data_IF_820358381122
#
_entry.id   IF_820358381122
#
_cell.length_a   1.000
_cell.length_b   1.000
_cell.length_c   1.000
_cell.angle_alpha   90.00
_cell.angle_beta   90.00
_cell.angle_gamma   90.00
#
_symmetry.space_group_name_H-M   'P 1'
#
loop_
_entity.id
_entity.type
_entity.pdbx_description
1 polymer ?
#
# COMPACT_ATOMS: atom_id res chain seq x y z
N UNK A 1 -8.70 4.72 10.33
CA UNK A 1 -9.87 5.18 10.38
C UNK A 1 -10.33 6.50 10.65
N UNK A 2 -11.02 6.43 10.36
CA UNK A 2 -11.78 8.47 11.14
C UNK A 2 -11.73 8.30 12.72
N UNK A 3 -10.88 9.46 13.21
CA UNK A 3 -10.83 9.32 14.70
C UNK A 3 -11.93 10.77 14.85
N UNK A 4 -13.20 10.51 15.18
CA UNK A 4 -14.32 11.61 15.76
C UNK A 4 -13.70 12.31 16.62
N UNK A 5 -13.08 11.56 17.73
CA UNK A 5 -12.67 12.78 18.61
C UNK A 5 -12.00 13.58 17.71
N UNK A 6 -10.38 13.58 17.38
CA UNK A 6 -9.92 14.64 16.92
C UNK A 6 -10.63 15.31 15.53
N UNK A 7 -11.35 15.00 14.68
CA UNK A 7 -11.99 15.34 13.71
C UNK A 7 -12.96 16.10 13.41
N UNK A 8 -13.62 15.61 14.77
CA UNK A 8 -15.02 16.22 14.90
C UNK A 8 -16.15 16.20 13.62
N UNK A 9 -16.53 16.94 13.13
CA UNK A 9 -17.51 17.04 11.94
C UNK A 9 -16.83 17.36 10.62
N UNK A 10 -15.50 17.03 10.61
CA UNK A 10 -14.59 17.09 9.30
C UNK A 10 -14.84 15.91 8.61
N UNK A 11 -15.60 15.35 8.30
CA UNK A 11 -15.36 14.25 7.34
C UNK A 11 -14.24 13.93 6.22
N UNK A 12 -14.33 15.14 5.64
CA UNK A 12 -13.34 15.50 4.41
C UNK A 12 -11.68 15.48 4.83
N UNK A 13 -11.41 15.15 6.12
CA UNK A 13 -10.41 14.99 6.97
C UNK A 13 -9.55 13.79 6.97
N UNK A 14 -10.56 12.75 6.54
CA UNK A 14 -9.86 11.86 5.85
C UNK A 14 -8.98 11.16 4.62
N UNK A 15 -7.81 11.43 4.54
CA UNK A 15 -6.92 10.93 3.15
C UNK A 15 -6.58 9.77 3.00
N UNK A 16 -6.80 9.51 2.24
CA UNK A 16 -6.01 8.17 1.54
C UNK A 16 -5.32 8.19 0.19
N UNK A 17 -3.58 8.08 -0.08
CA UNK A 17 -3.13 7.83 -1.25
C UNK A 17 -2.98 6.23 -1.20
N UNK A 18 -3.40 5.80 -2.58
CA UNK A 18 -3.11 4.59 -2.71
C UNK A 18 -2.51 4.16 -3.96
N UNK A 19 -1.79 4.03 -3.91
CA UNK A 19 -0.49 4.72 -5.35
C UNK A 19 0.46 3.49 -5.15
N UNK A 20 0.35 3.27 -6.86
CA UNK A 20 1.89 2.18 -7.61
C UNK A 20 1.65 0.94 -6.86
N UNK A 21 0.42 0.56 -6.13
CA UNK A 21 0.20 -1.20 -6.43
C UNK A 21 -0.37 -2.08 -7.22
N UNK A 22 0.55 -3.37 -6.89
CA UNK A 22 -0.25 -3.92 -8.02
C UNK A 22 -1.14 -4.64 -7.49
N UNK A 23 -2.22 -5.21 -8.45
CA UNK A 23 -3.86 -5.87 -7.62
C UNK A 23 -3.65 -6.79 -8.19
N UNK A 24 -3.77 -7.93 -7.74
CA UNK A 24 -3.70 -9.32 -8.37
C UNK A 24 -4.85 -10.15 -7.91
N UNK A 25 -5.64 -11.05 -8.80
CA UNK A 25 -6.47 -12.20 -8.90
C UNK A 25 -7.45 -11.44 -7.46
N UNK A 26 -8.34 -10.21 -7.71
CA UNK A 26 -9.05 -9.84 -6.63
C UNK A 26 -10.51 -10.55 -6.36
N UNK A 27 -10.90 -11.33 -6.93
CA UNK A 27 -12.02 -12.23 -6.92
C UNK A 27 -13.23 -11.18 -7.75
N UNK A 28 -14.60 -11.60 -6.91
CA UNK A 28 -15.78 -10.77 -7.47
C UNK A 28 -15.99 -9.37 -6.76
N UNK A 29 -15.47 -8.81 -6.11
CA UNK A 29 -15.57 -6.95 -5.32
C UNK A 29 -14.67 -6.33 -6.91
N UNK A 30 -14.67 -5.27 -6.40
CA UNK A 30 -13.45 -4.21 -6.94
C UNK A 30 -12.13 -4.44 -6.93
N UNK A 31 -11.31 -4.22 -7.86
CA UNK A 31 -10.15 -4.07 -7.14
C UNK A 31 -9.22 -3.19 -5.78
N UNK A 32 -10.06 -2.24 -6.10
CA UNK A 32 -9.89 -2.16 -4.60
C UNK A 32 -10.94 -0.78 -3.64
N UNK A 33 -11.25 -1.27 -2.40
CA UNK A 33 -12.55 -1.34 -2.02
C UNK A 33 -12.21 0.80 -1.70
N UNK A 34 -13.64 1.14 -2.38
CA UNK A 34 -13.70 2.37 -2.40
C UNK A 34 -13.78 3.30 -1.22
N UNK A 35 -14.17 2.62 0.09
CA UNK A 35 -15.02 3.30 1.21
C UNK A 35 -16.11 3.98 1.45
N UNK A 36 -16.65 3.95 2.41
CA UNK A 36 -17.84 4.89 2.38
C UNK A 36 -17.19 5.61 3.89
N UNK A 37 -18.07 7.02 3.23
CA UNK A 37 -17.50 8.25 4.18
C UNK A 37 -17.40 9.55 3.25
N UNK A 38 -16.73 10.60 4.20
CA UNK A 38 -16.71 11.82 3.34
C UNK A 38 -14.93 12.54 3.08
N UNK A 39 -14.51 11.22 2.94
CA UNK A 39 -13.00 11.03 2.90
C UNK A 39 -12.80 11.39 1.48
N UNK A 40 -11.20 11.70 1.37
CA UNK A 40 -10.63 12.09 -0.02
C UNK A 40 -9.56 11.11 0.10
N UNK A 41 -9.46 9.98 -1.77
CA UNK A 41 -9.10 9.18 -1.95
C UNK A 41 -8.03 9.37 -3.54
N UNK A 42 -6.70 9.21 -3.40
CA UNK A 42 -5.91 9.01 -4.43
C UNK A 42 -6.46 7.19 -4.93
N UNK A 43 -6.24 7.48 -6.26
CA UNK A 43 -5.90 6.09 -6.49
C UNK A 43 -5.57 6.20 -7.71
N UNK A 44 -3.88 6.17 -7.67
CA UNK A 44 -3.08 6.43 -8.89
C UNK A 44 -1.85 5.92 -9.17
N UNK A 45 -1.87 5.18 -10.32
CA UNK A 45 -0.56 4.27 -11.49
C UNK A 45 -0.53 3.25 -10.79
N UNK A 46 -1.66 2.43 -10.07
CA UNK A 46 -2.03 1.03 -9.68
C UNK A 46 -2.13 0.02 -10.62
N UNK A 47 -1.42 -0.82 -11.06
CA UNK A 47 -1.68 -2.19 -11.80
C UNK A 47 -2.75 -3.25 -11.25
N UNK A 48 -3.71 -3.03 -11.97
CA UNK A 48 -5.05 -4.20 -11.98
C UNK A 48 -5.05 -5.26 -13.08
N UNK A 49 -4.31 -6.42 -12.46
CA UNK A 49 -3.99 -7.41 -13.64
C UNK A 49 -5.21 -8.60 -12.40
N UNK A 50 -6.28 -8.55 -13.45
CA UNK A 50 -6.86 -9.68 -12.90
C UNK A 50 -6.61 -10.88 -13.52
N UNK A 51 -6.71 -12.38 -12.55
CA UNK A 51 -5.93 -13.81 -12.48
C UNK A 51 -7.62 -14.45 -13.18
N UNK A 52 -7.35 -15.49 -12.44
CA UNK A 52 -8.44 -16.78 -12.68
C UNK A 52 -9.45 -16.85 -12.33
N UNK A 53 -9.53 -16.17 -10.92
CA UNK A 53 -10.33 -15.99 -9.86
C UNK A 53 -10.89 -14.80 -9.55
N UNK A 54 -10.58 -13.96 -10.49
CA UNK A 54 -11.56 -12.75 -10.78
C UNK A 54 -12.56 -12.29 -11.99
N UNK A 55 -13.92 -12.15 -10.84
CA UNK A 55 -15.29 -11.97 -12.03
C UNK A 55 -15.12 -10.99 -12.46
N UNK A 56 -14.92 -9.69 -11.83
CA UNK A 56 -15.25 -8.22 -12.27
C UNK A 56 -13.77 -7.78 -12.91
N UNK A 57 -13.14 -8.11 -13.71
CA UNK A 57 -11.96 -7.85 -14.23
C UNK A 57 -11.67 -7.11 -14.73
N UNK A 58 -12.73 -5.51 -14.85
CA UNK A 58 -12.64 -4.31 -15.36
C UNK A 58 -12.63 -3.44 -14.21
N UNK A 59 -13.23 -3.79 -12.85
CA UNK A 59 -13.58 -2.80 -11.94
C UNK A 59 -12.39 -2.57 -10.94
N UNK A 60 -12.14 -1.21 -11.16
CA UNK A 60 -11.19 -0.47 -10.15
C UNK A 60 -11.48 -0.40 -9.03
N UNK A 61 -12.53 0.37 -8.36
CA UNK A 61 -13.07 0.71 -6.94
C UNK A 61 -15.00 0.76 -7.30
N UNK A 62 -15.11 0.80 -6.27
CA UNK A 62 -16.88 1.02 -6.13
C UNK A 62 -16.74 2.23 -5.29
N UNK A 63 -17.66 3.07 -5.71
CA UNK A 63 -18.57 4.34 -4.79
C UNK A 63 -19.42 3.81 -4.15
N UNK A 64 -19.43 4.04 -3.20
CA UNK A 64 -20.68 3.71 -2.34
C UNK A 64 -20.70 4.90 -1.38
N UNK A 65 -22.61 5.01 -0.68
CA UNK A 65 -23.12 5.89 0.14
C UNK A 65 -23.26 4.81 1.33
N UNK A 66 -22.52 5.16 2.40
CA UNK A 66 -23.35 4.83 3.88
C UNK A 66 -25.01 4.89 4.04
N UNK A 67 -25.36 3.88 3.95
CA UNK A 67 -27.15 4.21 4.04
C UNK A 67 -27.19 3.26 5.23
N UNK A 68 -27.45 2.63 6.14
CA UNK A 68 -27.66 1.44 6.77
C UNK A 68 -26.61 0.58 7.05
N UNK A 69 -26.80 0.01 8.65
CA UNK A 69 -26.23 -1.20 9.51
C UNK A 69 -25.31 -0.58 10.37
N UNK A 70 -23.70 -0.89 10.57
CA UNK A 70 -22.79 -0.01 10.91
C UNK A 70 -22.71 1.45 11.21
N UNK A 71 -23.08 2.33 10.13
CA UNK A 71 -22.85 3.80 10.01
C UNK A 71 -24.19 3.98 10.52
N UNK A 72 -25.29 3.62 10.81
CA UNK A 72 -26.16 4.15 11.37
C UNK A 72 -25.76 4.71 13.05
N UNK A 73 -26.17 5.97 12.63
CA UNK A 73 -25.23 6.91 13.86
C UNK A 73 -24.42 6.94 13.46
N UNK A 74 -23.37 6.98 12.58
CA UNK A 74 -22.28 7.42 12.18
C UNK A 74 -22.02 8.88 11.79
N UNK A 75 -21.15 9.73 12.10
CA UNK A 75 -21.43 10.76 10.84
C UNK A 75 -21.09 10.73 9.48
N UNK A 76 -20.58 9.56 9.22
CA UNK A 76 -20.15 9.29 7.29
C UNK A 76 -21.95 8.69 6.96
N UNK A 77 -22.95 8.85 7.22
CA UNK A 77 -24.02 8.82 7.16
C UNK A 77 -24.67 9.34 5.83
N UNK A 78 -24.71 8.71 4.83
CA UNK A 78 -25.29 9.14 3.58
C UNK A 78 -23.89 10.20 2.81
N UNK A 79 -22.61 10.13 3.31
CA UNK A 79 -21.50 10.55 2.43
C UNK A 79 -20.94 9.51 1.53
N UNK A 80 -20.64 9.77 0.42
CA UNK A 80 -19.72 9.33 -0.38
C UNK A 80 -18.46 9.73 -0.29
N UNK A 81 -17.43 9.31 -0.50
CA UNK A 81 -15.68 9.78 -0.54
C UNK A 81 -16.11 10.09 -2.34
N UNK A 82 -14.77 10.86 -1.93
CA UNK A 82 -14.34 11.65 -3.32
C UNK A 82 -13.33 11.04 -3.73
N UNK A 83 -12.75 11.15 -5.16
CA UNK A 83 -11.82 10.18 -5.25
C UNK A 83 -11.26 11.34 -6.72
N UNK A 84 -9.24 11.21 -6.58
CA UNK A 84 -8.79 11.44 -7.79
C UNK A 84 -8.14 10.57 -8.29
N UNK A 85 -8.39 9.51 -9.45
CA UNK A 85 -8.48 8.40 -10.15
C UNK A 85 -7.79 8.48 -11.06
N UNK A 86 -6.55 8.08 -11.56
CA UNK A 86 -5.42 8.26 -12.28
C UNK A 86 -4.61 7.59 -13.11
N UNK A 87 -3.92 7.52 -14.01
CA UNK A 87 -3.26 6.54 -14.46
C UNK A 87 -3.13 4.97 -14.26
N UNK A 88 -4.34 4.85 -13.48
CA UNK A 88 -4.51 3.20 -13.69
C UNK A 88 -3.90 2.16 -14.79
N UNK A 89 -3.86 0.96 -14.78
CA UNK A 89 -3.53 0.14 -15.89
C UNK A 89 -4.30 -0.85 -15.62
N UNK A 90 -5.24 -1.92 -16.41
CA UNK A 90 -6.46 -2.60 -16.10
C UNK A 90 -6.07 -3.65 -17.17
N UNK A 91 -5.65 -4.44 -16.74
CA UNK A 91 -4.87 -5.85 -17.95
C UNK A 91 -6.45 -6.04 -19.09
N UNK A 92 -7.72 -6.27 -17.84
CA UNK A 92 -8.78 -6.55 -18.61
C UNK A 92 -9.60 -5.95 -19.48
N UNK A 93 -8.98 -4.73 -19.78
CA UNK A 93 -9.75 -3.22 -20.23
C UNK A 93 -9.43 -3.58 -22.12
N UNK A 94 -9.84 -3.00 -22.77
CA UNK A 94 -9.76 -2.93 -24.30
C UNK A 94 -8.67 -2.02 -24.80
N UNK A 95 -8.50 -1.04 -23.86
CA UNK A 95 -7.79 0.22 -23.61
C UNK A 95 -7.02 0.49 -22.02
N UNK A 96 -6.05 -0.89 -21.64
CA UNK A 96 -5.68 -0.85 -20.31
C UNK A 96 -5.25 0.53 -19.63
N UNK A 97 -4.35 1.38 -20.18
CA UNK A 97 -3.82 2.30 -19.77
C UNK A 97 -4.94 3.47 -19.61
N UNK A 98 -4.39 4.72 -18.34
CA UNK A 98 -5.49 4.96 -17.86
C UNK A 98 -6.82 4.91 -17.99
N UNK A 99 -7.21 3.45 -17.45
CA UNK A 99 -8.46 3.19 -17.52
C UNK A 99 -9.25 3.71 -16.05
N UNK A 100 -9.19 4.75 -15.91
CA UNK A 100 -9.28 5.28 -14.47
C UNK A 100 -11.03 5.07 -13.87
N UNK A 101 -11.65 6.29 -14.42
CA UNK A 101 -13.51 6.41 -14.13
C UNK A 101 -14.12 5.13 -14.57
N UNK A 102 -13.38 5.00 -15.95
CA UNK A 102 -13.95 3.86 -17.03
C UNK A 102 -14.11 2.44 -15.60
N UNK A 103 -13.29 2.10 -14.54
CA UNK A 103 -13.39 1.39 -14.09
C UNK A 103 -13.97 1.07 -12.61
N UNK A 104 -14.85 2.67 -12.44
CA UNK A 104 -15.43 3.08 -11.44
C UNK A 104 -16.72 2.55 -11.54
N UNK A 105 -17.41 2.01 -10.32
CA UNK A 105 -18.69 1.29 -10.16
C UNK A 105 -19.56 2.19 -9.04
N UNK A 106 -20.74 2.15 -9.04
CA UNK A 106 -21.24 2.92 -8.14
C UNK A 106 -22.58 2.00 -7.48
N UNK A 107 -22.58 2.09 -6.44
CA UNK A 107 -24.00 0.96 -5.26
C UNK A 107 -24.23 1.67 -4.59
N UNK A 108 -25.15 0.74 -4.03
CA UNK A 108 -26.04 1.67 -2.63
C UNK A 108 -26.54 2.80 -2.62
N UNK A 109 -27.44 2.46 -3.86
CA UNK A 109 -28.14 3.54 -3.43
C UNK A 109 -27.99 5.06 -3.80
N UNK A 110 -26.79 5.27 -4.46
CA UNK A 110 -25.79 6.25 -4.88
C UNK A 110 -26.47 6.65 -6.05
N UNK A 111 -27.00 8.02 -5.76
CA UNK A 111 -27.56 8.89 -7.27
C UNK A 111 -26.60 9.76 -7.54
N UNK A 112 -26.59 9.26 -9.04
CA UNK A 112 -25.26 10.91 -9.87
C UNK A 112 -25.84 11.31 -11.06
N UNK A 113 -25.19 12.23 -11.02
CA UNK A 113 -25.20 12.83 -12.66
C UNK A 113 -23.73 12.59 -13.11
N UNK A 114 -24.69 12.15 -14.57
CA UNK A 114 -22.98 11.90 -15.38
C UNK A 114 -21.84 10.83 -14.62
N UNK A 115 -22.10 10.04 -14.00
CA UNK A 115 -21.50 9.12 -13.25
C UNK A 115 -20.16 9.82 -11.95
N UNK A 116 -20.43 11.23 -12.10
CA UNK A 116 -19.60 11.75 -11.76
C UNK A 116 -19.99 12.72 -10.01
N UNK A 117 -21.39 13.23 -9.57
CA UNK A 117 -21.79 13.73 -8.80
C UNK A 117 -22.94 12.72 -8.27
N UNK A 118 -22.58 12.64 -6.89
CA UNK A 118 -23.51 12.54 -5.79
C UNK A 118 -24.58 13.75 -5.55
N UNK A 119 -26.26 13.51 -4.35
CA UNK A 119 -26.81 14.36 -4.82
C UNK A 119 -27.02 13.40 -2.95
N UNK A 120 -26.64 14.53 -2.05
CA UNK A 120 -26.74 14.75 -0.45
C UNK A 120 -27.77 14.25 -0.06
N UNK A 121 -28.00 13.68 0.70
CA UNK A 121 -29.49 14.13 1.76
C UNK A 121 -29.13 15.78 2.07
N UNK A 122 -30.52 16.27 2.29
CA UNK A 122 -30.57 17.60 2.37
C UNK A 122 -29.70 17.62 4.41
N UNK A 123 -29.61 16.99 4.95
CA UNK A 123 -28.92 16.83 6.17
C UNK A 123 -27.64 16.51 6.34
N UNK A 124 -27.06 16.81 5.12
CA UNK A 124 -25.40 16.38 4.66
C UNK A 124 -24.65 17.86 4.49
N UNK A 125 -23.92 18.10 4.99
CA UNK A 125 -22.70 19.45 4.51
C UNK A 125 -21.48 18.33 4.75
N UNK A 126 -20.82 18.61 3.30
CA UNK A 126 -19.75 18.40 2.82
C UNK A 126 -18.88 19.60 2.98
N UNK A 127 -18.91 20.66 3.71
CA UNK A 127 -18.02 21.64 4.10
C UNK A 127 -17.92 22.29 2.76
N UNK A 128 -17.10 24.07 3.22
CA UNK A 128 -17.45 25.20 2.47
C UNK A 128 -16.35 24.50 1.22
N UNK A 129 -15.28 24.10 1.07
CA UNK A 129 -14.15 23.27 0.04
C UNK A 129 -14.66 22.36 -0.75
N UNK A 130 -15.87 22.20 -1.10
CA UNK A 130 -16.93 21.00 -1.49
C UNK A 130 -17.10 21.76 -3.25
N UNK A 131 -16.65 20.86 -4.64
CA UNK A 131 -17.45 21.85 -5.37
C UNK A 131 -18.98 21.29 -5.49
N UNK A 132 -19.68 21.87 -5.71
CA UNK A 132 -21.12 21.47 -6.28
C UNK A 132 -21.84 21.59 -7.38
N UNK A 133 -22.20 21.33 -7.92
CA UNK A 133 -23.31 21.87 -9.15
C UNK A 133 -24.77 21.25 -9.17
N UNK A 134 -25.68 22.03 -9.63
CA UNK A 134 -27.27 21.87 -9.73
C UNK A 134 -27.61 20.73 -10.58
N UNK A 135 -28.24 19.77 -9.56
CA UNK A 135 -29.10 18.93 -11.28
C UNK A 135 -30.35 19.50 -11.97
N UNK A 136 -31.03 19.15 -12.48
CA UNK A 136 -31.99 19.23 -13.79
C UNK A 136 -33.15 19.81 -12.12
N UNK A 137 -33.30 19.28 -11.32
CA UNK A 137 -34.25 19.93 -9.99
C UNK A 137 -33.44 20.89 -9.20
N UNK A 138 -32.72 21.11 -9.76
CA UNK A 138 -32.09 22.74 -8.53
C UNK A 138 -31.21 22.41 -7.65
N UNK A 139 -30.93 20.88 -7.60
CA UNK A 139 -30.76 20.90 -5.93
C UNK A 139 -28.98 20.21 -6.29
N UNK A 140 -28.41 21.07 -5.27
CA UNK A 140 -27.08 20.80 -5.04
C UNK A 140 -26.52 19.14 -5.21
N UNK A 141 -25.43 19.36 -5.87
CA UNK A 141 -24.89 17.72 -5.91
C UNK A 141 -23.15 18.16 -5.85
N UNK A 142 -22.80 17.14 -5.12
CA UNK A 142 -21.20 16.81 -4.65
C UNK A 142 -20.73 16.36 -6.06
N UNK A 143 -19.48 17.21 -6.42
CA UNK A 143 -18.96 16.35 -6.96
C UNK A 143 -17.60 15.38 -6.61
N UNK A 144 -17.86 14.08 -7.24
CA UNK A 144 -17.14 12.71 -7.04
C UNK A 144 -16.01 12.74 -7.37
N UNK A 145 -15.67 13.04 -8.49
CA UNK A 145 -14.64 13.45 -8.72
C UNK A 145 -13.38 14.43 -8.13
N UNK A 146 -12.57 14.29 -8.24
CA UNK A 146 -11.35 15.15 -8.15
C UNK A 146 -10.66 15.78 -9.42
N UNK A 147 -10.39 17.00 -9.56
CA UNK A 147 -9.87 17.40 -10.77
C UNK A 147 -8.27 17.44 -10.38
N UNK A 148 -7.58 17.10 -9.31
CA UNK A 148 -6.29 17.07 -8.75
C UNK A 148 -6.32 16.65 -7.74
N UNK A 149 -5.40 15.49 -7.49
CA UNK A 149 -4.89 14.78 -6.28
C UNK A 149 -5.06 15.61 -5.04
N UNK A 150 -5.74 14.93 -4.21
CA UNK A 150 -5.25 15.41 -2.53
C UNK A 150 -3.82 15.56 -2.03
N UNK A 151 -3.20 16.25 -1.65
CA UNK A 151 -2.44 16.38 -0.90
C UNK A 151 -2.20 15.54 -0.03
N UNK A 152 -1.08 14.41 -0.03
CA UNK A 152 -0.62 13.23 1.15
C UNK A 152 0.55 13.22 1.13
N UNK A 153 0.82 14.53 0.69
CA UNK A 153 2.70 13.75 1.27
C UNK A 153 3.20 13.74 -0.19
N UNK A 154 4.88 14.33 -0.39
CA UNK A 154 5.49 13.49 -1.47
C UNK A 154 5.97 12.39 -1.63
N UNK A 155 5.95 11.71 -2.83
CA UNK A 155 6.00 10.40 -2.55
C UNK A 155 6.48 9.99 -4.31
N UNK A 156 7.68 9.62 -4.28
CA UNK A 156 7.93 8.57 -5.43
C UNK A 156 6.85 8.20 -6.39
N UNK A 157 7.18 8.20 -7.61
CA UNK A 157 5.72 7.85 -8.42
C UNK A 157 6.39 7.13 -9.25
N UNK A 158 5.77 5.72 -9.86
CA UNK A 158 6.15 5.29 -11.22
C UNK A 158 4.75 4.96 -12.00
N UNK A 159 4.93 4.89 -13.20
CA UNK A 159 4.06 4.68 -14.08
C UNK A 159 3.05 3.21 -13.93
N UNK A 160 2.30 3.26 -13.65
CA UNK A 160 2.09 1.98 -13.26
C UNK A 160 2.35 0.56 -13.39
N UNK A 161 2.88 0.40 -15.40
CA UNK A 161 3.90 -0.50 -15.44
C UNK A 161 5.12 -0.67 -14.89
N UNK A 162 5.83 0.40 -14.38
CA UNK A 162 6.72 0.69 -13.79
C UNK A 162 6.77 -0.02 -12.86
N UNK A 163 5.62 0.33 -12.19
CA UNK A 163 5.32 0.08 -10.70
C UNK A 163 4.98 -1.56 -10.43
N UNK A 164 4.45 -2.11 -11.64
CA UNK A 164 4.10 -3.48 -12.00
C UNK A 164 5.57 -3.99 -11.51
N UNK A 165 6.61 -3.90 -12.41
CA UNK A 165 8.01 -4.87 -12.34
C UNK A 165 8.33 -4.30 -11.14
N UNK A 166 8.63 -2.92 -10.80
CA UNK A 166 9.75 -2.65 -9.22
C UNK A 166 8.49 -3.74 -8.00
N UNK A 167 7.22 -4.18 -8.31
CA UNK A 167 6.71 -4.61 -7.03
C UNK A 167 6.83 -6.28 -7.33
N UNK A 168 6.92 -6.87 -8.40
CA UNK A 168 6.82 -7.75 -8.74
C UNK A 168 8.54 -8.16 -8.37
N UNK A 169 9.29 -7.37 -8.73
CA UNK A 169 10.70 -7.40 -8.35
C UNK A 169 11.33 -7.77 -6.60
N UNK A 170 10.89 -6.80 -6.02
CA UNK A 170 11.24 -5.96 -4.97
C UNK A 170 10.37 -5.97 -3.71
N UNK A 171 9.10 -6.23 -3.73
CA UNK A 171 7.93 -6.52 -2.80
C UNK A 171 8.40 -7.61 -1.94
N UNK A 172 7.91 -7.45 -0.58
CA UNK A 172 7.54 -8.95 0.50
C UNK A 172 9.02 -8.92 0.70
N UNK A 173 9.43 -10.23 1.11
CA UNK A 173 10.77 -10.79 1.48
C UNK A 173 11.53 -10.42 0.39
N UNK A 174 12.01 -10.18 -0.47
CA UNK A 174 12.88 -10.27 -1.99
C UNK A 174 14.04 -10.11 -2.00
N UNK A 175 14.97 -10.08 -0.79
CA UNK A 175 16.74 -10.25 -0.20
C UNK A 175 16.31 -12.00 -0.52
N UNK A 176 15.18 -12.66 0.13
CA UNK A 176 15.36 -14.15 0.68
C UNK A 176 13.66 -14.28 0.42
N UNK A 177 13.39 -15.14 -0.36
CA UNK A 177 11.94 -15.39 -0.36
C UNK A 177 11.57 -16.62 -0.09
N UNK A 178 11.25 -17.05 1.02
CA UNK A 178 10.79 -18.55 0.90
C UNK A 178 9.29 -19.23 -0.06
N UNK A 179 9.01 -20.76 -0.22
CA UNK A 179 8.39 -21.01 -0.95
C UNK A 179 7.20 -20.39 -1.13
N UNK A 180 6.23 -19.69 -0.03
CA UNK A 180 5.15 -18.68 -0.25
C UNK A 180 4.76 -17.57 -0.96
N UNK A 181 6.29 -17.06 -0.59
CA UNK A 181 6.48 -15.80 -0.92
C UNK A 181 7.23 -16.13 -2.97
N UNK A 182 7.68 -16.91 -3.25
CA UNK A 182 8.18 -17.66 -4.46
C UNK A 182 6.89 -17.91 -5.13
N UNK A 183 5.60 -18.46 -4.72
CA UNK A 183 4.45 -18.70 -5.12
C UNK A 183 3.69 -17.68 -5.93
N UNK A 184 3.32 -16.36 -4.59
CA UNK A 184 2.54 -15.32 -4.90
C UNK A 184 3.97 -14.65 -6.04
N UNK A 185 4.91 -14.32 -5.75
CA UNK A 185 5.24 -13.74 -6.99
C UNK A 185 5.27 -14.85 -8.44
N UNK A 186 5.14 -15.92 -8.59
CA UNK A 186 4.97 -16.56 -9.86
C UNK A 186 3.69 -16.46 -10.19
N UNK A 187 3.17 -16.36 -9.14
CA UNK A 187 1.29 -15.97 -9.78
C UNK A 187 1.44 -14.64 -10.10
N UNK A 188 1.89 -13.92 -9.46
CA UNK A 188 1.25 -12.50 -9.98
C UNK A 188 1.92 -12.00 -11.20
N UNK A 189 3.33 -12.39 -11.28
CA UNK A 189 4.11 -12.18 -12.65
C UNK A 189 3.00 -13.28 -13.89
N UNK A 190 2.96 -14.13 -13.90
CA UNK A 190 2.63 -14.89 -14.87
C UNK A 190 0.75 -14.92 -14.83
N UNK A 191 0.49 -14.43 -14.29
CA UNK A 191 -0.81 -14.11 -14.40
C UNK A 191 -1.79 -15.85 -13.88
N UNK A 192 -1.57 -16.39 -13.40
CA UNK A 192 -1.66 -17.86 -12.82
C UNK A 192 -2.03 -18.03 -11.59
N UNK A 193 -2.61 -19.34 -11.03
CA UNK A 193 -2.75 -19.88 -9.50
C UNK A 193 -2.74 -21.10 -9.45
N UNK A 194 -1.72 -21.69 -8.39
CA UNK A 194 -1.62 -22.41 -8.34
C UNK A 194 -2.86 -23.62 -7.56
N UNK A 195 -3.55 -22.70 -6.62
CA UNK A 195 -4.47 -23.10 -5.41
C UNK A 195 -5.99 -23.02 -6.01
N UNK A 196 -6.79 -23.85 -5.21
CA UNK A 196 -8.40 -23.56 -5.69
C UNK A 196 -8.90 -23.63 -4.17
N UNK A 197 -9.90 -22.61 -3.48
CA UNK A 197 -10.38 -22.57 -1.98
C UNK A 197 -11.11 -24.03 -1.84
N UNK A 198 -10.61 -24.61 -0.84
CA UNK A 198 -11.78 -25.77 -0.66
C UNK A 198 -12.72 -25.39 -0.41
N UNK A 199 -13.14 -24.29 0.04
CA UNK A 199 -14.72 -24.00 0.76
C UNK A 199 -15.42 -23.27 -0.37
N UNK A 200 -14.68 -21.99 -0.83
CA UNK A 200 -15.03 -21.12 -2.19
C UNK A 200 -14.85 -21.66 -3.83
N UNK A 201 -14.25 -22.57 -3.51
CA UNK A 201 -14.28 -22.83 -4.73
C UNK A 201 -13.12 -21.90 -6.04
N UNK A 202 -13.03 -20.55 -5.32
CA UNK A 202 -12.19 -19.92 -6.15
C UNK A 202 -10.82 -20.06 -5.87
N UNK A 203 -10.58 -19.74 -7.91
CA UNK A 203 -9.07 -20.28 -8.01
C UNK A 203 -8.17 -18.70 -7.76
N UNK A 204 -6.50 -19.25 -6.66
CA UNK A 204 -5.87 -18.68 -5.82
C UNK A 204 -6.46 -17.84 -4.79
N UNK A 205 -7.39 -18.35 -3.95
CA UNK A 205 -7.77 -17.79 -2.78
C UNK A 205 -7.64 -18.97 -1.74
N UNK A 206 -7.17 -18.97 -1.01
CA UNK A 206 -6.90 -20.13 0.24
C UNK A 206 -7.82 -19.23 1.60
N UNK A 207 -8.87 -19.98 1.32
CA UNK A 207 -10.31 -20.20 2.53
C UNK A 207 -9.74 -20.70 3.58
N UNK A 208 -8.97 -21.61 3.85
CA UNK A 208 -8.52 -22.71 4.94
C UNK A 208 -7.41 -22.02 5.26
N UNK A 209 -7.22 -21.33 6.40
CA UNK A 209 -5.71 -21.01 7.57
C UNK A 209 -4.81 -22.00 7.57
N UNK A 210 -5.13 -23.15 7.52
CA UNK A 210 -4.18 -24.50 8.41
C UNK A 210 -3.42 -25.20 7.60
N UNK A 211 -3.02 -24.68 5.91
CA UNK A 211 -2.28 -25.30 4.78
C UNK A 211 -1.80 -24.36 3.89
N UNK A 212 -0.72 -23.96 4.08
CA UNK A 212 -0.28 -22.86 3.03
C UNK A 212 0.34 -23.45 1.41
N UNK A 213 0.34 -25.35 1.73
CA UNK A 213 0.15 -26.10 0.79
C UNK A 213 -0.54 -26.75 -0.30
N UNK A 214 -2.12 -25.93 0.26
CA UNK A 214 -3.01 -25.81 -0.82
C UNK A 214 -4.05 -27.15 -0.18
N UNK A 215 -3.22 -27.76 0.67
CA UNK A 215 -3.87 -29.39 0.85
C UNK A 215 -4.90 -29.33 1.72
N UNK A 216 -5.15 -27.96 2.41
CA UNK A 216 -6.65 -27.25 3.16
C UNK A 216 -7.25 -28.43 3.62
N UNK A 217 -6.65 -29.27 4.43
CA UNK A 217 -7.18 -30.52 5.49
C UNK A 217 -6.65 -30.79 6.27
N UNK A 218 -5.53 -30.02 6.75
CA UNK A 218 -4.64 -30.09 7.87
C UNK A 218 -5.52 -29.44 9.46
N UNK A 219 -5.74 -29.35 10.29
CA UNK A 219 -5.77 -29.07 11.36
C UNK A 219 -4.40 -27.82 11.74
N UNK A 220 -3.84 -28.29 11.51
CA UNK A 220 -2.51 -27.46 12.22
C UNK A 220 -1.72 -26.39 11.16
N UNK A 221 -1.91 -25.16 11.29
CA UNK A 221 -0.96 -24.25 10.58
C UNK A 221 0.19 -24.72 10.39
N UNK A 222 0.99 -24.95 9.01
CA UNK A 222 2.32 -25.27 8.80
C UNK A 222 2.64 -23.86 8.47
N UNK A 223 3.70 -23.12 8.85
CA UNK A 223 4.54 -22.32 8.18
C UNK A 223 5.58 -22.72 7.48
N UNK A 224 5.93 -22.66 6.07
CA UNK A 224 7.31 -22.74 5.43
C UNK A 224 8.68 -22.86 6.26
N UNK A 225 9.02 -23.81 6.30
CA UNK A 225 10.36 -24.02 6.78
C UNK A 225 11.38 -23.22 6.45
N UNK A 226 11.77 -22.32 7.48
CA UNK A 226 13.21 -21.94 7.05
C UNK A 226 13.97 -22.73 7.41
N UNK A 227 15.12 -22.38 5.84
CA UNK A 227 16.05 -22.90 5.78
C UNK A 227 17.17 -22.66 7.35
N UNK A 228 17.59 -23.22 8.12
CA UNK A 228 18.16 -22.69 9.64
C UNK A 228 19.87 -22.79 8.94
N UNK A 229 20.50 -21.79 9.04
CA UNK A 229 22.08 -22.25 8.86
C UNK A 229 22.61 -22.42 10.52
N UNK A 230 23.71 -23.07 10.24
CA UNK A 230 24.62 -22.82 11.40
C UNK A 230 25.36 -22.36 11.66
N UNK A 231 25.25 -20.89 12.45
CA UNK A 231 26.35 -19.95 12.65
C UNK A 231 27.74 -20.19 13.64
N UNK A 232 29.11 -20.09 12.88
CA UNK A 232 29.65 -19.95 14.06
C UNK A 232 29.67 -19.04 15.33
N UNK A 233 29.83 -19.59 16.89
CA UNK A 233 29.70 -18.52 17.72
C UNK A 233 30.03 -16.94 17.61
N UNK A 234 31.18 -16.97 16.49
CA UNK A 234 31.69 -15.84 16.36
C UNK A 234 31.37 -14.83 15.41
N UNK A 235 30.21 -15.31 14.88
CA UNK A 235 29.41 -14.74 13.59
C UNK A 235 28.44 -13.80 14.19
N UNK A 236 28.52 -13.97 15.65
CA UNK A 236 28.04 -12.87 16.54
C UNK A 236 27.73 -13.27 18.24
N UNK A 237 29.06 -12.32 18.68
CA UNK A 237 29.38 -12.99 20.16
C UNK A 237 28.61 -12.65 21.36
N UNK A 238 27.57 -11.53 20.72
CA UNK A 238 27.13 -11.11 22.15
C UNK A 238 25.53 -11.08 21.96
N UNK A 239 25.10 -11.89 20.47
CA UNK A 239 23.46 -12.07 20.69
C UNK A 239 22.96 -10.95 20.31
N UNK A 240 23.09 -9.71 19.70
CA UNK A 240 22.63 -8.57 18.77
C UNK A 240 21.88 -8.21 17.91
N UNK A 241 22.06 -9.22 17.18
CA UNK A 241 21.86 -9.35 16.07
C UNK A 241 22.53 -8.90 14.84
N UNK A 242 23.54 -8.73 15.31
CA UNK A 242 24.42 -7.97 14.50
C UNK A 242 26.17 -8.50 13.91
N UNK A 243 26.56 -9.04 13.43
CA UNK A 243 27.91 -9.76 12.90
C UNK A 243 28.93 -9.18 13.45
N UNK A 244 30.11 -9.69 14.10
CA UNK A 244 31.10 -9.29 14.90
C UNK A 244 32.03 -8.67 13.67
N UNK A 245 32.03 -9.24 12.22
CA UNK A 245 32.39 -8.60 11.54
C UNK A 245 32.15 -7.02 10.77
N UNK A 246 30.72 -7.29 11.13
CA UNK A 246 30.29 -5.75 10.61
C UNK A 246 29.87 -4.54 11.42
N UNK A 247 29.79 -5.11 12.91
CA UNK A 247 30.35 -4.26 13.86
C UNK A 247 31.64 -3.69 14.01
N UNK A 248 32.64 -4.67 13.64
CA UNK A 248 34.24 -4.42 13.90
C UNK A 248 34.49 -3.20 12.37
N UNK A 249 34.01 -3.72 11.53
CA UNK A 249 33.80 -2.55 10.49
C UNK A 249 33.39 -1.00 10.74
N UNK A 250 32.67 -1.25 11.56
CA UNK A 250 31.35 0.33 11.73
C UNK A 250 32.06 0.76 12.92
N UNK A 251 33.14 0.28 13.47
CA UNK A 251 33.50 0.90 14.75
C UNK A 251 32.68 0.48 16.10
N UNK A 252 32.23 -0.50 16.23
CA UNK A 252 31.21 -0.93 17.27
C UNK A 252 31.84 -2.12 18.14
N UNK A 253 30.98 -2.56 19.08
CA UNK A 253 31.71 -3.49 19.69
C UNK A 253 31.49 -4.72 19.98
N UNK A 254 32.03 -5.68 19.40
CA UNK A 254 31.32 -7.39 18.94
C UNK A 254 31.03 -8.06 20.44
N UNK A 255 31.18 -7.52 21.17
CA UNK A 255 30.54 -8.08 22.74
C UNK A 255 30.00 -7.35 23.84
N UNK A 256 29.47 -6.30 22.92
CA UNK A 256 28.44 -5.26 23.98
C UNK A 256 27.06 -4.92 22.86
N UNK A 257 25.80 -6.12 23.42
CA UNK A 257 25.26 -6.37 23.07
C UNK A 257 24.15 -4.89 22.83
N UNK A 258 24.23 -4.23 24.42
CA UNK A 258 23.57 -2.97 24.19
C UNK A 258 23.83 -1.36 23.43
N UNK A 259 24.99 -1.80 22.41
CA UNK A 259 25.51 -1.02 21.76
C UNK A 259 24.35 -1.00 20.26
N UNK A 260 23.60 -2.07 19.94
CA UNK A 260 22.43 -1.92 18.70
C UNK A 260 21.58 -1.32 19.18
N UNK A 261 21.15 -0.87 20.39
CA UNK A 261 19.74 0.31 20.34
C UNK A 261 20.92 1.60 20.48
N UNK A 262 21.58 1.95 20.32
CA UNK A 262 22.68 2.95 20.40
C UNK A 262 22.55 4.18 19.32
N UNK A 263 22.25 5.17 19.22
CA UNK A 263 22.55 5.92 17.50
C UNK A 263 23.44 6.22 16.97
N UNK A 264 24.77 5.31 17.40
CA UNK A 264 26.20 5.87 17.27
C UNK A 264 26.50 5.85 15.83
N UNK A 265 25.93 5.04 14.99
CA UNK A 265 25.94 5.03 13.54
C UNK A 265 25.23 6.29 12.44
N UNK A 266 24.51 6.48 13.45
CA UNK A 266 23.52 7.32 12.43
C UNK A 266 23.25 8.94 13.14
N UNK A 267 24.39 9.86 12.50
CA UNK A 267 24.81 11.37 13.52
C UNK A 267 22.96 12.18 13.61
N UNK A 268 21.97 11.97 13.03
CA UNK A 268 20.82 12.60 13.35
C UNK A 268 19.72 11.64 14.17
N UNK A 269 20.24 10.88 14.45
CA UNK A 269 19.82 9.91 15.75
C UNK A 269 18.51 9.63 15.94
N UNK A 270 17.92 9.25 14.48
CA UNK A 270 16.66 8.77 14.57
C UNK A 270 16.65 7.11 13.78
N UNK A 271 17.76 6.17 13.61
CA UNK A 271 17.79 5.23 13.58
C UNK A 271 19.02 4.56 14.37
N UNK A 272 18.66 3.37 15.03
CA UNK A 272 19.19 2.76 15.90
C UNK A 272 20.59 1.84 14.85
N UNK A 273 22.01 1.57 15.51
CA UNK A 273 22.80 0.76 14.89
C UNK A 273 22.09 -0.45 14.38
N UNK A 274 21.29 -1.35 15.09
CA UNK A 274 20.83 -2.84 14.32
C UNK A 274 19.83 -2.11 13.55
N UNK A 275 19.20 -0.90 13.25
CA UNK A 275 18.47 -0.22 11.80
C UNK A 275 19.17 -0.15 11.07
N UNK A 276 20.43 0.61 11.48
CA UNK A 276 21.62 1.09 10.42
C UNK A 276 22.18 -0.42 9.58
N UNK A 277 22.03 -1.48 10.72
CA UNK A 277 22.31 -2.83 9.81
C UNK A 277 21.52 -3.22 9.20
N UNK A 278 20.52 -3.43 9.36
CA UNK A 278 19.41 -4.10 8.45
C UNK A 278 18.92 -3.03 7.52
N UNK A 279 18.92 -1.97 7.65
CA UNK A 279 18.89 -1.06 6.22
C UNK A 279 20.40 -1.36 5.53
N UNK A 280 21.58 -1.41 5.78
CA UNK A 280 22.66 -2.19 4.73
C UNK A 280 22.28 -3.23 4.28
N UNK A 281 21.62 -4.13 4.84
CA UNK A 281 21.08 -5.22 3.79
C UNK A 281 20.28 -5.28 2.78
N UNK A 282 19.35 -3.88 2.64
CA UNK A 282 18.93 -4.25 1.72
C UNK A 282 18.88 -2.69 0.82
N UNK A 283 19.24 -2.24 0.81
CA UNK A 283 20.33 -0.38 0.25
C UNK A 283 20.62 -0.93 -1.17
N UNK A 284 20.48 -1.95 -1.61
CA UNK A 284 20.58 -2.15 -3.17
C UNK A 284 19.02 -2.50 -3.77
N UNK A 285 17.95 -3.34 -3.08
CA UNK A 285 17.18 -3.27 -3.54
C UNK A 285 16.13 -1.93 -3.43
N UNK A 286 16.35 -1.03 -2.38
CA UNK A 286 15.66 0.32 -2.27
C UNK A 286 16.25 0.82 -2.75
N UNK A 287 17.76 0.98 -3.36
CA UNK A 287 18.41 2.04 -4.63
C UNK A 287 17.76 1.54 -6.14
N UNK A 288 17.21 0.20 -6.04
CA UNK A 288 16.91 -0.17 -7.54
C UNK A 288 15.35 0.11 -7.73
N UNK A 289 14.35 -0.12 -6.67
CA UNK A 289 13.52 0.36 -7.13
C UNK A 289 12.72 1.76 -6.66
N UNK A 290 13.57 2.48 -6.68
CA UNK A 290 13.24 3.72 -6.48
C UNK A 290 13.96 4.16 -8.20
N UNK A 291 14.87 3.57 -8.69
CA UNK A 291 15.62 4.05 -9.55
C UNK A 291 14.07 4.17 -11.11
N UNK A 292 14.27 5.39 -12.41
CA UNK A 292 13.60 5.37 -13.46
C UNK A 292 12.15 5.61 -12.89
N UNK A 293 12.06 6.48 -11.68
CA UNK A 293 10.90 6.82 -11.14
C UNK A 293 10.35 7.91 -12.43
N UNK A 294 8.61 7.93 -13.05
CA UNK A 294 8.59 8.80 -13.79
C UNK A 294 8.46 10.45 -12.95
N UNK A 295 8.08 10.20 -11.86
CA UNK A 295 8.50 11.73 -10.72
C UNK A 295 8.56 11.00 -9.15
N UNK A 296 10.30 11.12 -9.65
CA UNK A 296 11.30 10.94 -8.30
C UNK A 296 11.15 12.39 -7.27
N UNK A 297 10.78 11.98 -6.49
CA UNK A 297 10.98 13.21 -5.05
C UNK A 297 11.92 12.55 -4.54
N UNK A 298 13.00 13.57 -4.03
CA UNK A 298 14.20 12.97 -3.65
C UNK A 298 14.09 12.49 -2.68
N UNK A 299 14.07 10.87 -2.10
CA UNK A 299 14.10 9.88 -1.75
C UNK A 299 14.26 9.18 -0.35
N UNK A 300 13.28 9.27 0.12
CA UNK A 300 13.52 8.77 1.71
C UNK A 300 14.78 7.59 1.43
N UNK A 301 16.02 7.27 1.77
CA UNK A 301 17.06 6.84 1.76
C UNK A 301 17.41 6.92 2.88
N UNK A 302 16.87 5.37 4.01
CA UNK A 302 17.79 5.62 5.03
C UNK A 302 19.20 5.42 5.28
N UNK A 303 19.56 6.25 6.32
CA UNK A 303 21.26 5.74 6.01
C UNK A 303 21.62 4.77 6.22
N UNK A 304 23.06 4.37 5.87
CA UNK A 304 23.67 3.62 5.31
C UNK A 304 25.52 3.87 5.35
N UNK A 305 26.04 3.00 5.63
CA UNK A 305 27.39 2.69 4.97
C UNK A 305 27.78 2.00 4.20
N UNK A 306 28.47 3.27 2.92
CA UNK A 306 29.24 2.03 1.89
C UNK A 306 29.77 1.00 2.37
N UNK A 307 30.59 0.14 1.52
CA UNK A 307 31.33 -0.93 1.54
C UNK A 307 32.90 0.16 1.96
N UNK A 308 33.10 1.04 1.52
CA UNK A 308 34.17 1.48 1.86
C UNK A 308 34.40 2.76 3.16
N UNK A 309 33.29 2.17 4.31
CA UNK A 309 33.33 2.66 5.48
C UNK A 309 32.54 4.20 5.39
N UNK A 310 32.04 4.69 3.82
CA UNK A 310 31.60 5.98 4.23
C UNK A 310 29.94 5.95 4.80
N UNK A 311 30.03 6.55 5.67
CA UNK A 311 28.35 7.11 6.38
C UNK A 311 27.67 8.17 4.99
N UNK A 312 26.32 7.18 4.57
CA UNK A 312 25.20 8.47 4.01
C UNK A 312 24.23 8.36 4.20
N UNK A 313 23.87 9.46 5.24
CA UNK A 313 22.61 10.05 5.89
C UNK A 313 21.51 9.60 5.04
N UNK A 314 20.74 9.56 6.02
CA UNK A 314 18.82 9.06 5.80
C UNK A 314 18.82 10.36 4.85
N UNK A 315 17.83 10.13 3.89
CA UNK A 315 17.44 11.81 3.14
C UNK A 315 15.78 11.16 3.80
N UNK A 316 15.25 11.85 4.51
CA UNK A 316 13.50 12.07 4.63
C UNK A 316 13.50 13.03 4.52
N UNK A 317 12.24 13.69 3.15
CA UNK A 317 11.87 14.92 3.17
C UNK A 317 10.67 15.24 4.35
N UNK A 318 9.89 14.10 5.01
CA UNK A 318 9.31 14.03 6.37
C UNK A 318 9.73 14.51 7.71
N UNK A 319 11.26 14.21 7.68
CA UNK A 319 11.67 14.86 9.42
C UNK A 319 11.73 16.52 8.44
N UNK A 320 12.49 17.00 7.73
CA UNK A 320 12.66 18.48 7.69
C UNK A 320 11.53 19.16 7.75
N UNK A 321 10.28 18.77 7.06
CA UNK A 321 8.71 19.26 7.28
C UNK A 321 8.33 19.18 9.01
N UNK A 322 8.41 18.61 10.07
CA UNK A 322 8.48 17.84 11.18
C UNK A 322 9.30 19.22 11.73
N UNK A 323 10.65 19.19 11.95
CA UNK A 323 11.07 20.18 12.31
C UNK A 323 10.96 21.44 12.38
N UNK A 324 10.34 21.98 10.88
CA UNK A 324 10.34 23.09 10.99
C UNK A 324 8.65 23.68 11.40
N UNK A 325 7.82 22.64 11.77
CA UNK A 325 6.29 23.47 12.37
C UNK A 325 6.25 23.05 13.82
#
# INVERSE_FOLDING_TARGET
GYDKTKYSSSIEAEIVDFRNCVIYNWGSGAGCYGGTGGGNINIVNNYYKAGPGTSNKKNVTTVSVATSGNASGSPFMGYACRYFINGNYVTAASSPANYDWNGVKYDNGLSTINGQYYIPDANHNYGSNVTYKKNSSNVDCVKLKLDEAVDAGEVTTHSAKNAFDKVIAYAGASLKRDEVDNRYYNEAKNGTTTYTGAKSGRKGILDVINDPNGTQNSATASYPTLVSETRPSSFDSDNDGMPDAWETANGLNPNDASDAMKYTLDPEGYYTNIEVYCNSLVQDIIIAQNQNADDAVNDYFPAYYKEDGTYVAAVNPLHSAINDA
#
